data_IF_808763688004
#
_entry.id   IF_808763688004
#
_cell.length_a   1.000
_cell.length_b   1.000
_cell.length_c   1.000
_cell.angle_alpha   90.00
_cell.angle_beta   90.00
_cell.angle_gamma   90.00
#
_symmetry.space_group_name_H-M   'P 1'
#
loop_
_entity.id
_entity.type
_entity.pdbx_description
1 polymer ?
#
# COMPACT_ATOMS: atom_id res chain seq x y z
N UNK A 1 -0.86 -10.23 -1.60
CA UNK A 1 -1.98 -10.68 -0.38
C UNK A 1 -0.92 -10.25 1.01
N UNK A 2 -0.25 -11.13 1.03
CA UNK A 2 -0.11 -10.76 3.07
C UNK A 2 0.08 -8.86 3.54
N UNK A 3 0.85 -7.70 2.62
CA UNK A 3 0.42 -7.16 2.67
C UNK A 3 -0.96 -6.09 3.48
N UNK A 4 -2.13 -6.64 2.26
CA UNK A 4 -3.49 -5.96 2.68
C UNK A 4 -3.90 -7.16 3.40
N UNK A 5 -3.32 -8.22 3.89
CA UNK A 5 -4.07 -9.27 5.25
C UNK A 5 -3.37 -8.20 6.59
N UNK A 6 -2.06 -8.18 6.45
CA UNK A 6 -1.31 -7.41 7.68
C UNK A 6 -2.24 -5.95 8.21
N UNK A 7 -2.75 -5.57 7.06
CA UNK A 7 -2.90 -4.28 7.38
C UNK A 7 -4.39 -3.77 7.94
N UNK A 8 -5.50 -4.90 7.28
CA UNK A 8 -6.49 -5.28 8.08
C UNK A 8 -6.22 -5.79 9.55
N UNK A 9 -5.47 -6.27 10.17
CA UNK A 9 -5.04 -6.83 11.52
C UNK A 9 -4.52 -5.84 12.26
N UNK A 10 -3.97 -4.73 11.80
CA UNK A 10 -3.39 -3.99 12.06
C UNK A 10 -4.34 -2.60 12.58
N UNK A 11 -5.51 -2.50 11.63
CA UNK A 11 -6.50 -1.27 11.76
C UNK A 11 -7.54 -1.78 12.71
N UNK A 12 -7.52 -3.40 12.49
CA UNK A 12 -8.63 -3.81 13.53
C UNK A 12 -8.14 -3.68 15.02
N UNK A 13 -7.13 -3.86 15.52
CA UNK A 13 -6.32 -3.93 17.01
C UNK A 13 -6.43 -2.45 17.13
N UNK A 14 -5.85 -1.16 16.11
CA UNK A 14 -5.83 0.60 16.37
C UNK A 14 -7.54 0.58 16.55
N UNK A 15 -8.54 0.06 15.92
CA UNK A 15 -10.12 0.93 16.41
C UNK A 15 -9.92 -0.14 17.42
N UNK A 16 -9.48 -1.28 18.55
CA UNK A 16 -9.57 -1.62 19.32
C UNK A 16 -9.75 -0.76 20.53
N UNK A 17 -7.68 -0.47 20.20
CA UNK A 17 -7.41 0.26 21.82
C UNK A 17 -8.19 1.73 21.67
N UNK A 18 -8.28 2.56 20.93
CA UNK A 18 -9.22 3.40 20.37
C UNK A 18 -10.92 3.86 21.00
N UNK A 19 -11.67 2.33 20.84
CA UNK A 19 -12.71 2.78 21.39
C UNK A 19 -12.78 2.36 22.70
N UNK A 20 -12.36 1.82 23.29
CA UNK A 20 -11.96 1.23 24.86
C UNK A 20 -13.22 -0.14 24.99
N UNK A 21 -13.19 -0.94 23.60
CA UNK A 21 -13.97 -2.39 23.45
C UNK A 21 -12.99 -3.24 23.77
N UNK A 22 -13.57 -4.37 24.59
CA UNK A 22 -12.81 -4.99 25.08
C UNK A 22 -12.20 -6.06 24.24
N UNK A 23 -10.34 -5.74 24.61
CA UNK A 23 -9.63 -6.46 23.38
C UNK A 23 -9.64 -8.28 23.73
N UNK A 24 -10.50 -8.76 24.25
CA UNK A 24 -11.31 -10.25 24.60
C UNK A 24 -11.73 -10.70 23.77
N UNK A 25 -12.32 -9.91 22.74
CA UNK A 25 -13.20 -10.65 21.57
C UNK A 25 -12.90 -10.67 20.50
N UNK A 26 -11.40 -11.03 20.38
CA UNK A 26 -10.97 -11.51 19.47
C UNK A 26 -9.08 -11.99 19.98
N UNK A 27 -9.34 -13.52 19.57
CA UNK A 27 -8.47 -14.71 20.69
C UNK A 27 -6.86 -14.25 19.62
N UNK A 28 -6.96 -14.22 18.60
CA UNK A 28 -6.22 -13.62 17.43
C UNK A 28 -5.32 -12.50 17.03
N UNK A 29 -5.77 -11.46 18.21
CA UNK A 29 -4.76 -10.00 18.44
C UNK A 29 -3.80 -10.46 19.89
N UNK A 30 -4.30 -11.08 20.41
CA UNK A 30 -3.51 -11.34 21.63
C UNK A 30 -2.14 -11.26 21.92
N UNK A 31 -1.71 -11.39 20.83
CA UNK A 31 0.17 -11.38 20.69
C UNK A 31 0.32 -10.33 20.07
N UNK A 32 -0.48 -9.39 19.41
CA UNK A 32 0.20 -8.51 18.71
C UNK A 32 0.70 -6.83 18.71
N UNK A 33 1.58 -6.45 19.03
CA UNK A 33 1.63 -4.97 19.31
C UNK A 33 1.64 -4.21 18.31
N UNK A 34 0.26 -3.13 18.39
CA UNK A 34 0.59 -2.23 17.29
C UNK A 34 1.96 -1.65 16.56
N UNK A 35 3.50 -1.54 17.58
CA UNK A 35 4.22 -0.98 16.78
C UNK A 35 4.91 -1.91 15.98
N UNK A 36 5.27 -3.46 16.32
CA UNK A 36 5.70 -4.21 16.07
C UNK A 36 5.15 -4.39 14.21
N UNK A 37 3.70 -4.40 14.30
CA UNK A 37 2.62 -4.36 12.80
C UNK A 37 2.87 -2.93 12.27
N UNK A 38 3.02 -2.38 12.83
CA UNK A 38 3.69 -0.72 11.78
C UNK A 38 4.83 -1.35 11.26
N UNK A 39 6.20 -1.58 11.81
CA UNK A 39 6.78 -1.54 11.12
C UNK A 39 7.12 -2.78 10.47
N UNK A 40 6.43 -3.62 10.84
CA UNK A 40 6.64 -4.93 9.74
C UNK A 40 5.58 -3.98 8.33
N UNK A 41 4.61 -3.32 8.27
CA UNK A 41 3.83 -2.82 7.41
C UNK A 41 4.99 -1.87 6.23
N UNK A 42 5.95 -1.29 7.29
CA UNK A 42 6.61 0.05 6.63
C UNK A 42 7.69 -0.93 5.99
N UNK A 43 8.34 -2.21 6.18
CA UNK A 43 9.25 -2.55 5.95
C UNK A 43 8.95 -3.20 4.53
N UNK A 44 7.68 -4.31 4.59
CA UNK A 44 7.15 -4.88 3.39
C UNK A 44 7.14 -3.83 2.71
N UNK A 45 6.41 -2.86 3.19
CA UNK A 45 5.85 -1.04 1.92
C UNK A 45 7.27 -1.51 1.49
N UNK A 46 8.33 -0.83 2.07
CA UNK A 46 10.01 -0.65 1.35
C UNK A 46 10.07 -1.91 0.29
N UNK A 47 10.11 -3.00 0.75
CA UNK A 47 10.48 -4.45 -0.01
C UNK A 47 9.34 -4.00 -1.36
N UNK A 48 8.52 -3.78 -1.15
CA UNK A 48 6.93 -3.92 -2.42
C UNK A 48 7.95 -2.76 -3.10
N UNK A 49 7.73 -1.71 -2.61
CA UNK A 49 8.39 -0.50 -3.94
C UNK A 49 10.13 -0.46 -4.45
N UNK A 50 11.04 -1.32 -4.01
CA UNK A 50 11.86 -1.48 -4.16
C UNK A 50 12.09 -2.83 -5.28
N UNK A 51 11.26 -3.94 -4.94
CA UNK A 51 10.93 -4.51 -5.77
C UNK A 51 10.25 -4.21 -7.34
N UNK A 52 9.35 -2.88 -7.39
CA UNK A 52 8.53 -2.89 -8.39
C UNK A 52 9.85 -1.94 -8.98
N UNK A 53 10.87 -0.95 -8.43
CA UNK A 53 11.91 -0.23 -8.78
C UNK A 53 12.77 -1.37 -9.42
N UNK A 54 12.99 -2.33 -9.44
CA UNK A 54 14.01 -3.65 -9.73
C UNK A 54 13.28 -4.20 -10.85
N UNK A 55 12.08 -4.52 -10.98
CA UNK A 55 10.56 -4.51 -12.19
C UNK A 55 10.91 -4.21 -13.62
N UNK A 56 11.35 -2.58 -12.87
CA UNK A 56 11.01 -1.65 -14.24
C UNK A 56 12.42 -1.52 -14.67
N UNK A 57 13.44 -1.44 -14.28
CA UNK A 57 14.87 -1.38 -14.63
C UNK A 57 15.62 -2.71 -14.92
N UNK A 58 14.81 -4.04 -14.95
CA UNK A 58 15.05 -5.48 -15.55
C UNK A 58 15.26 -5.12 -16.98
N UNK A 59 16.43 -6.05 -17.72
CA UNK A 59 16.55 -5.97 -18.75
C UNK A 59 15.61 -6.52 -19.80
N UNK A 60 15.50 -7.90 -18.88
CA UNK A 60 13.47 -8.60 -19.70
C UNK A 60 12.37 -7.90 -19.54
N UNK A 61 12.11 -6.26 -18.53
CA UNK A 61 10.97 -5.70 -18.78
C UNK A 61 11.42 -4.67 -20.09
N UNK A 62 12.86 -4.06 -19.69
CA UNK A 62 12.56 -3.50 -20.88
C UNK A 62 13.28 -4.18 -22.41
N UNK A 63 13.12 -5.07 -22.48
CA UNK A 63 12.83 -5.58 -23.95
C UNK A 63 11.56 -5.55 -24.31
N UNK A 64 10.72 -6.33 -23.12
CA UNK A 64 9.13 -6.67 -23.20
C UNK A 64 8.58 -5.60 -23.47
N UNK A 65 9.06 -4.36 -23.03
CA UNK A 65 7.77 -2.93 -23.37
C UNK A 65 8.87 -2.01 -24.11
N UNK A 66 9.94 -2.54 -24.42
CA UNK A 66 10.75 -1.78 -25.25
C UNK A 66 11.58 -0.67 -24.79
N UNK A 67 11.16 -0.19 -23.72
CA UNK A 67 11.26 0.65 -22.97
C UNK A 67 12.17 0.86 -21.41
N UNK A 68 12.94 1.67 -21.07
CA UNK A 68 13.62 2.08 -19.65
C UNK A 68 12.75 2.95 -19.12
N UNK A 69 12.04 3.78 -19.87
CA UNK A 69 11.19 4.83 -18.88
C UNK A 69 10.07 4.49 -18.17
N UNK A 70 9.66 3.21 -18.06
CA UNK A 70 8.93 2.77 -17.09
C UNK A 70 9.06 3.34 -15.35
N UNK A 71 10.19 3.53 -14.84
CA UNK A 71 10.33 3.49 -13.67
C UNK A 71 10.11 5.06 -13.43
N UNK A 72 9.75 6.00 -14.42
CA UNK A 72 8.84 7.25 -13.70
C UNK A 72 7.46 6.84 -13.38
N UNK A 73 6.59 5.67 -13.41
CA UNK A 73 5.81 5.23 -12.33
C UNK A 73 6.01 4.93 -11.01
N UNK A 74 7.28 4.87 -10.38
CA UNK A 74 8.12 4.32 -9.51
C UNK A 74 7.72 5.38 -8.26
N UNK A 75 7.68 6.50 -8.50
CA UNK A 75 7.05 7.95 -7.93
C UNK A 75 5.55 7.69 -7.33
N UNK A 76 4.86 7.07 -8.61
CA UNK A 76 3.13 6.83 -8.03
C UNK A 76 3.04 5.79 -7.06
N UNK A 77 3.60 4.60 -7.26
CA UNK A 77 3.62 3.67 -6.84
C UNK A 77 3.93 3.51 -5.12
N UNK A 78 5.13 4.57 -5.15
CA UNK A 78 5.65 4.59 -3.55
C UNK A 78 4.47 5.89 -2.84
N UNK A 79 3.63 6.85 -3.63
CA UNK A 79 3.06 7.58 -2.63
C UNK A 79 1.59 6.68 -2.63
N UNK A 80 0.93 5.83 -3.33
CA UNK A 80 -0.11 4.78 -3.07
C UNK A 80 0.08 4.10 -1.86
N UNK A 81 1.32 3.50 -1.84
CA UNK A 81 1.66 2.68 -0.54
C UNK A 81 2.35 3.70 0.98
N UNK A 82 2.31 4.77 0.57
CA UNK A 82 2.31 5.46 1.80
C UNK A 82 0.81 6.10 2.16
N UNK A 83 0.19 6.21 1.13
CA UNK A 83 -0.75 6.55 1.17
C UNK A 83 -2.35 6.14 2.00
N UNK A 84 -1.99 4.56 1.81
CA UNK A 84 -2.24 3.10 1.60
C UNK A 84 -1.90 3.01 3.58
N UNK A 85 -0.57 3.35 3.83
CA UNK A 85 -0.09 3.37 5.46
C UNK A 85 -0.53 4.27 6.23
N UNK A 86 -0.91 5.41 5.45
CA UNK A 86 -1.44 6.53 6.40
C UNK A 86 -3.00 6.29 6.60
N UNK A 87 -3.83 5.61 5.79
CA UNK A 87 -5.10 5.40 6.05
C UNK A 87 -5.58 4.19 6.97
N UNK A 88 -4.86 3.30 6.87
CA UNK A 88 -4.67 2.50 7.62
C UNK A 88 -3.87 2.40 8.90
N UNK A 89 -3.28 2.98 9.14
CA UNK A 89 -2.66 3.22 10.31
C UNK A 89 -2.51 4.50 11.89
N UNK A 90 -2.57 5.40 10.70
CA UNK A 90 -3.11 7.29 11.54
C UNK A 90 -4.55 7.37 11.15
N UNK A 91 -5.44 7.13 10.33
CA UNK A 91 -6.58 7.24 10.24
C UNK A 91 -7.68 5.86 10.57
N UNK A 92 -7.84 5.18 11.26
CA UNK A 92 -8.81 4.03 11.33
C UNK A 92 -10.16 4.53 11.44
N UNK A 93 -10.74 4.27 10.12
CA UNK A 93 -12.22 4.06 10.52
C UNK A 93 -13.01 3.30 10.69
N UNK A 94 -14.36 3.19 10.33
CA UNK A 94 -15.30 1.44 10.31
C UNK A 94 -15.03 0.65 9.29
N UNK A 95 -14.77 1.59 8.43
CA UNK A 95 -14.43 0.78 7.03
C UNK A 95 -13.45 0.35 6.47
N UNK A 96 -13.36 -0.71 6.02
CA UNK A 96 -11.85 -1.47 5.64
C UNK A 96 -10.83 -0.81 5.40
N UNK A 97 -9.50 -0.68 5.20
CA UNK A 97 -8.25 -0.18 4.50
C UNK A 97 -8.61 0.15 3.13
N UNK A 98 -8.63 -1.09 2.71
CA UNK A 98 -9.04 -1.22 1.29
C UNK A 98 -10.30 -0.19 0.18
N UNK A 99 -11.17 -0.62 1.27
CA UNK A 99 -12.39 0.42 1.27
C UNK A 99 -12.07 1.75 1.24
N UNK A 100 -11.91 1.96 2.41
CA UNK A 100 -11.10 3.48 2.52
C UNK A 100 -9.89 3.58 1.52
N UNK A 101 -9.68 3.27 0.48
CA UNK A 101 -8.73 3.70 -0.36
C UNK A 101 -9.25 4.10 -1.51
N UNK A 102 -10.56 3.20 -1.67
CA UNK A 102 -11.25 3.38 -2.89
C UNK A 102 -12.44 4.66 -3.04
N UNK A 103 -12.96 5.16 -1.45
CA UNK A 103 -13.22 6.09 -1.35
C UNK A 103 -12.50 7.68 -1.17
N UNK A 104 -11.21 7.63 -1.13
CA UNK A 104 -10.18 8.37 -1.56
C UNK A 104 -10.03 8.93 -2.26
N UNK A 105 -9.79 10.38 -2.63
CA UNK A 105 -9.77 11.04 -4.11
C UNK A 105 -8.24 11.26 -4.30
N UNK A 106 -7.84 11.76 -3.46
CA UNK A 106 -6.36 11.58 -3.47
C UNK A 106 -5.46 10.52 -3.55
N UNK A 107 -5.88 8.99 -3.41
CA UNK A 107 -5.63 7.35 -3.85
C UNK A 107 -5.86 7.42 -5.03
N UNK A 108 -7.29 7.59 -5.40
CA UNK A 108 -7.79 7.52 -6.86
C UNK A 108 -6.54 8.22 -8.11
N UNK A 109 -6.61 9.96 -7.47
CA UNK A 109 -5.63 10.66 -8.42
C UNK A 109 -4.35 9.95 -8.84
N UNK A 110 -3.56 9.49 -7.29
CA UNK A 110 -2.46 8.81 -7.61
C UNK A 110 -2.22 7.58 -8.17
N UNK A 111 -3.47 6.60 -8.22
CA UNK A 111 -3.75 5.57 -9.14
C UNK A 111 -3.83 5.81 -10.72
N UNK A 112 -4.95 6.85 -11.11
CA UNK A 112 -4.87 7.41 -11.89
C UNK A 112 -3.81 8.04 -12.79
N UNK A 113 -2.71 9.03 -12.38
CA UNK A 113 -1.52 9.30 -12.39
C UNK A 113 -0.41 8.05 -13.18
N UNK A 114 -0.52 7.06 -12.02
CA UNK A 114 0.37 5.66 -12.50
C UNK A 114 -0.12 5.26 -13.71
N UNK A 115 -1.51 4.65 -13.85
CA UNK A 115 -1.84 4.71 -15.32
C UNK A 115 -1.90 5.18 -16.20
N UNK A 116 -2.45 6.53 -16.34
CA UNK A 116 -1.71 7.86 -17.48
C UNK A 116 -0.19 8.02 -17.69
N UNK A 117 0.43 7.52 -16.54
CA UNK A 117 1.89 7.69 -16.83
C UNK A 117 2.47 6.18 -17.72
N UNK A 118 1.61 5.30 -17.33
CA UNK A 118 1.76 3.66 -18.02
C UNK A 118 1.61 3.97 -19.66
N UNK A 119 0.51 4.21 -19.21
CA UNK A 119 0.00 4.50 -21.29
C UNK A 119 0.28 5.47 -21.76
N UNK A 120 0.64 6.45 -21.16
CA UNK A 120 1.50 7.62 -22.09
C UNK A 120 3.52 6.94 -22.48
N UNK A 121 3.75 6.02 -21.92
CA UNK A 121 5.07 5.54 -21.65
C UNK A 121 4.85 4.39 -22.79
N UNK A 122 3.82 3.31 -22.76
CA UNK A 122 3.66 2.34 -23.73
C UNK A 122 3.18 2.54 -24.65
N UNK A 123 1.70 3.27 -25.24
CA UNK A 123 1.88 3.86 -26.17
C UNK A 123 2.15 4.78 -27.01
N UNK A 124 1.95 6.07 -26.16
CA UNK A 124 3.12 7.29 -26.72
C UNK A 124 4.32 7.00 -27.29
N UNK A 125 4.30 6.27 -28.00
CA UNK A 125 5.73 5.69 -28.75
C UNK A 125 5.16 5.98 -30.28
#
# INVERSE_FOLDING_TARGET
>A
AVFLGFGKRAHELAWAERSGSDITTRAALSGYRLPLLRWAMLFLAGITVLAYVAYTLDTRTVAFFGTDRLVYSAPFVAAAIVRFLFLALWRPKDDSPTEAMFKDPWFLLILGGAVATILLIIYGR
#
